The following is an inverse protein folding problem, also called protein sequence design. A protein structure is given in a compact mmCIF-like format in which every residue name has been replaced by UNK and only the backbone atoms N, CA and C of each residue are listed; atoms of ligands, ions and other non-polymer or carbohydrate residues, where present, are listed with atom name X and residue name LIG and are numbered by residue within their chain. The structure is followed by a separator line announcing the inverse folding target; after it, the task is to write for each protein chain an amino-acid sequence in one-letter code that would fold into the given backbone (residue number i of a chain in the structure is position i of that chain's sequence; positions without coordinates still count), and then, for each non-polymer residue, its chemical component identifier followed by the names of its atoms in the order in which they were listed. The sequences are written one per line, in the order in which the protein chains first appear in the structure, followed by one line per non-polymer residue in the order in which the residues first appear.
data_IF_561905600938
#
_entry.id   IF_561905600938
#
_cell.length_a   1.000
_cell.length_b   1.000
_cell.length_c   1.000
_cell.angle_alpha   90.00
_cell.angle_beta   90.00
_cell.angle_gamma   90.00
#
_symmetry.space_group_name_H-M   'P 1'
#
loop_
_entity.id
_entity.type
_entity.pdbx_description
1 polymer ?
#
# COMPACT_ATOMS: atom_id res chain seq x y z
N UNK A 1 27.14 -3.37 -10.23
CA UNK A 1 25.90 -4.15 -10.13
C UNK A 1 25.09 -3.98 -8.84
N UNK A 2 23.79 -3.87 -8.54
CA UNK A 2 22.86 -3.54 -7.28
C UNK A 2 22.63 -4.80 -6.67
N UNK A 3 22.52 -5.46 -5.53
CA UNK A 3 22.21 -6.83 -4.93
C UNK A 3 21.00 -6.17 -3.99
N UNK A 4 19.94 -6.96 -4.17
CA UNK A 4 18.58 -7.19 -3.63
C UNK A 4 18.95 -7.90 -1.83
N UNK A 5 19.17 -6.80 -1.36
CA UNK A 5 19.26 -8.01 0.26
C UNK A 5 17.63 -7.83 1.17
N UNK A 6 17.03 -9.50 1.11
CA UNK A 6 15.82 -9.21 2.30
C UNK A 6 15.66 -8.52 3.57
N UNK A 7 14.95 -8.03 4.09
CA UNK A 7 14.99 -7.75 6.07
C UNK A 7 13.89 -8.32 5.96
N UNK A 8 14.70 -9.54 6.70
CA UNK A 8 13.56 -10.78 6.80
C UNK A 8 12.99 -10.16 8.45
N UNK A 9 13.36 -8.58 8.94
CA UNK A 9 12.32 -8.34 10.06
C UNK A 9 11.17 -7.34 9.78
N UNK A 10 10.61 -7.54 8.75
CA UNK A 10 9.57 -6.75 7.56
C UNK A 10 8.88 -8.16 6.69
N UNK A 11 8.64 -9.42 7.41
CA UNK A 11 8.23 -10.70 6.89
C UNK A 11 6.58 -10.68 7.28
N UNK A 12 6.45 -10.87 6.02
CA UNK A 12 5.18 -10.78 6.39
C UNK A 12 4.30 -11.88 5.24
N UNK A 13 3.39 -12.62 6.02
CA UNK A 13 2.52 -13.54 5.64
C UNK A 13 1.93 -13.45 3.88
N UNK A 14 1.51 -13.72 3.00
CA UNK A 14 0.34 -13.25 2.15
C UNK A 14 -0.74 -13.74 1.99
N UNK A 15 -1.98 -12.72 2.40
CA UNK A 15 -2.93 -13.20 2.75
C UNK A 15 -4.12 -14.46 1.70
N UNK A 16 -3.87 -13.99 0.52
CA UNK A 16 -3.82 -14.50 -0.69
C UNK A 16 -3.11 -16.69 -0.99
N UNK A 17 -2.10 -16.17 -0.43
CA UNK A 17 -1.01 -17.53 -1.16
C UNK A 17 -0.45 -17.82 0.16
N UNK A 18 -1.41 -19.37 0.57
CA UNK A 18 -0.62 -19.42 1.52
C UNK A 18 1.04 -20.70 2.52
N UNK A 19 1.21 -20.68 1.08
CA UNK A 19 3.21 -20.69 0.77
C UNK A 19 4.34 -19.43 0.70
N UNK A 20 3.62 -18.54 0.69
CA UNK A 20 4.42 -17.42 0.20
C UNK A 20 4.79 -16.45 1.19
N UNK A 21 5.48 -15.79 1.63
CA UNK A 21 5.73 -15.02 2.41
C UNK A 21 6.65 -13.80 1.48
N UNK A 22 6.34 -12.44 1.65
CA UNK A 22 6.89 -11.02 1.45
C UNK A 22 7.73 -10.20 2.38
N UNK A 23 8.71 -9.95 2.18
CA UNK A 23 9.74 -9.13 2.94
C UNK A 23 10.14 -7.96 2.25
N UNK A 24 10.42 -6.49 2.70
CA UNK A 24 10.89 -5.49 2.35
C UNK A 24 12.53 -5.98 1.88
N UNK A 25 13.12 -5.01 1.17
CA UNK A 25 14.10 -5.38 0.56
C UNK A 25 15.29 -4.04 0.41
N UNK A 26 16.04 -4.19 0.64
CA UNK A 26 17.60 -3.23 0.55
C UNK A 26 18.07 -3.00 -0.52
N UNK A 27 18.27 -2.05 -1.54
CA UNK A 27 19.02 -2.06 -2.73
C UNK A 27 20.67 -1.25 -2.04
N UNK A 28 21.78 -2.30 -2.32
CA UNK A 28 22.81 -2.73 -2.26
C UNK A 28 23.78 -2.29 -2.80
N UNK A 29 25.03 -1.56 -3.25
CA UNK A 29 26.04 -1.57 -4.36
C UNK A 29 27.03 -2.60 -3.91
N UNK A 30 27.53 -3.10 -2.87
CA UNK A 30 28.23 -4.00 -2.14
C UNK A 30 28.09 -4.43 -0.62
N UNK A 31 27.96 -5.58 -0.48
CA UNK A 31 27.73 -5.61 1.11
C UNK A 31 28.43 -5.30 2.29
N UNK A 32 27.24 -3.77 3.03
CA UNK A 32 27.36 -2.89 3.61
C UNK A 32 27.45 -1.26 3.26
N UNK A 33 26.78 -1.18 2.13
CA UNK A 33 26.87 -0.38 1.29
C UNK A 33 25.96 0.10 0.13
N UNK A 34 24.68 0.52 1.15
CA UNK A 34 23.39 0.73 0.62
C UNK A 34 23.50 2.09 -0.99
N UNK A 35 23.17 1.60 -2.00
CA UNK A 35 22.93 1.97 -3.01
C UNK A 35 21.91 3.33 -2.99
N UNK A 36 22.65 4.80 -3.32
CA UNK A 36 22.36 5.85 -2.95
C UNK A 36 21.33 6.30 -3.34
N UNK A 37 20.62 5.58 -4.08
CA UNK A 37 19.16 5.76 -4.82
C UNK A 37 17.75 4.86 -4.43
N UNK A 38 18.48 4.22 -3.34
CA UNK A 38 17.86 3.24 -2.72
C UNK A 38 16.53 4.24 -1.49
N UNK A 39 15.29 4.09 -1.91
CA UNK A 39 14.36 5.00 -1.42
C UNK A 39 14.02 4.68 -0.08
N UNK A 40 14.13 3.74 0.73
CA UNK A 40 14.34 3.33 1.92
C UNK A 40 15.42 3.55 2.87
N UNK A 41 16.35 3.56 2.40
CA UNK A 41 17.82 3.95 2.96
C UNK A 41 17.67 6.04 2.94
N UNK A 42 17.55 6.14 1.63
CA UNK A 42 17.46 7.59 1.56
C UNK A 42 16.29 8.07 2.81
N UNK A 43 15.52 7.57 3.13
CA UNK A 43 13.76 7.81 4.49
C UNK A 43 14.56 7.65 6.00
N UNK A 44 15.56 6.55 5.94
CA UNK A 44 16.12 5.57 7.00
C UNK A 44 17.27 7.23 7.53
N UNK A 45 17.95 7.49 6.56
CA UNK A 45 18.89 8.79 6.59
C UNK A 45 18.09 9.78 7.19
N UNK A 46 17.01 10.21 6.27
CA UNK A 46 16.72 11.49 6.92
C UNK A 46 16.36 11.27 8.27
N UNK A 47 15.28 10.55 8.67
CA UNK A 47 14.47 10.04 10.43
C UNK A 47 16.19 10.05 10.71
N UNK A 48 16.97 9.25 10.45
CA UNK A 48 18.24 9.35 11.94
C UNK A 48 19.12 10.51 12.22
N UNK A 49 18.71 11.58 11.00
CA UNK A 49 19.30 12.71 11.25
C UNK A 49 18.26 13.90 12.38
N UNK A 50 17.40 13.45 11.77
CA UNK A 50 16.07 14.01 12.64
C UNK A 50 15.61 13.71 14.03
N UNK A 51 16.43 12.64 14.48
CA UNK A 51 16.70 11.66 15.72
C UNK A 51 17.86 12.48 16.55
N UNK A 52 18.92 12.03 16.02
CA UNK A 52 20.12 12.28 16.06
C UNK A 52 20.19 13.96 16.52
N UNK A 53 19.91 14.95 15.79
CA UNK A 53 20.34 16.19 15.67
C UNK A 53 19.49 17.29 16.52
N UNK A 54 18.15 16.48 16.37
CA UNK A 54 16.54 17.42 16.84
C UNK A 54 15.78 16.90 17.71
N UNK A 55 16.27 15.74 18.43
CA UNK A 55 15.72 14.45 18.88
C UNK A 55 14.05 14.51 18.64
N UNK A 56 13.55 14.38 17.20
CA UNK A 56 12.19 14.67 16.68
C UNK A 56 11.87 13.02 16.01
N UNK A 57 10.78 12.61 15.99
CA UNK A 57 10.60 11.11 15.21
C UNK A 57 9.38 11.62 14.48
N UNK A 58 9.56 11.12 13.34
CA UNK A 58 8.59 11.61 12.58
C UNK A 58 7.14 10.55 12.40
N UNK A 59 5.92 10.81 12.62
CA UNK A 59 4.82 9.77 12.27
C UNK A 59 4.00 9.83 11.24
N UNK A 60 3.97 9.15 10.56
CA UNK A 60 2.88 9.36 9.17
C UNK A 60 1.86 8.40 8.95
N UNK A 61 0.47 9.54 8.48
CA UNK A 61 -0.63 8.91 8.03
C UNK A 61 -0.87 9.17 7.03
N UNK A 62 -1.54 7.73 5.85
CA UNK A 62 -1.50 7.75 4.44
C UNK A 62 -3.14 7.84 4.39
N UNK A 63 -3.74 8.71 3.59
CA UNK A 63 -4.73 8.69 2.83
C UNK A 63 -4.14 8.19 1.44
N UNK A 64 -5.00 6.68 1.32
CA UNK A 64 -5.08 6.27 -0.19
C UNK A 64 -5.92 5.67 -0.48
N UNK A 65 -6.39 6.71 -1.94
CA UNK A 65 -7.17 6.14 -2.62
C UNK A 65 -7.02 6.09 -4.12
N UNK A 66 -8.07 4.97 -4.35
CA UNK A 66 -8.21 4.09 -5.63
C UNK A 66 -9.63 3.89 -6.44
N UNK A 67 -9.59 3.77 -7.54
CA UNK A 67 -10.88 3.26 -8.13
C UNK A 67 -11.22 1.72 -8.66
N UNK A 68 -12.58 1.59 -7.98
CA UNK A 68 -13.16 0.32 -8.52
C UNK A 68 -14.05 0.64 -9.79
N UNK A 69 -13.15 -0.37 -10.71
CA UNK A 69 -13.82 -0.25 -12.25
C UNK A 69 -14.41 -1.13 -12.38
N UNK A 70 -15.40 -2.17 -13.48
CA UNK A 70 -16.05 -2.90 -13.85
C UNK A 70 -16.03 -3.29 -15.65
N UNK A 71 -15.17 -4.29 -16.12
CA UNK A 71 -15.72 -4.34 -17.44
C UNK A 71 -16.84 -4.88 -17.95
N UNK A 72 -16.95 -3.83 -18.77
CA UNK A 72 -18.11 -4.00 -20.07
C UNK A 72 -18.00 -3.86 -21.45
N UNK A 73 -18.57 -4.76 -22.00
CA UNK A 73 -18.80 -4.92 -23.36
C UNK A 73 -20.07 -3.56 -24.45
N UNK A 74 -18.99 -2.92 -24.84
CA UNK A 74 -20.06 -2.05 -25.82
C UNK A 74 -19.24 -1.93 -27.44
N UNK A 75 -20.80 -2.44 -28.05
CA UNK A 75 -19.82 -2.14 -29.65
C UNK A 75 -19.01 -3.06 -29.77
N UNK A 76 -19.01 -4.73 -29.50
CA UNK A 76 -18.53 -5.62 -29.61
C UNK A 76 -16.55 -5.29 -28.58
N UNK A 77 -16.72 -4.27 -28.39
CA UNK A 77 -15.37 -4.07 -27.28
C UNK A 77 -15.31 -3.67 -25.95
N UNK A 78 -14.43 -4.26 -25.27
CA UNK A 78 -14.22 -4.14 -23.99
C UNK A 78 -14.02 -2.43 -23.38
N UNK A 79 -14.73 -2.27 -22.44
CA UNK A 79 -14.94 -0.99 -21.82
C UNK A 79 -14.77 -0.75 -20.23
N UNK A 80 -14.05 -0.08 -19.65
CA UNK A 80 -13.67 -0.12 -17.89
C UNK A 80 -14.80 1.17 -17.25
N UNK A 81 -15.71 0.55 -16.81
CA UNK A 81 -16.89 1.88 -16.53
C UNK A 81 -16.45 2.01 -14.86
N UNK A 82 -16.65 2.92 -13.99
CA UNK A 82 -16.65 2.95 -12.33
C UNK A 82 -18.00 1.83 -11.76
N UNK A 83 -18.14 1.44 -10.96
CA UNK A 83 -18.98 0.73 -10.30
C UNK A 83 -20.01 1.38 -10.14
N UNK A 84 -19.67 2.54 -9.31
CA UNK A 84 -20.87 3.67 -9.03
C UNK A 84 -20.17 4.76 -9.61
N UNK A 85 -21.62 5.67 -9.65
CA UNK A 85 -21.08 7.37 -10.18
C UNK A 85 -21.46 8.38 -9.05
N UNK A 86 -21.72 7.93 -7.67
CA UNK A 86 -22.74 8.70 -7.16
C UNK A 86 -21.26 9.34 -6.29
N UNK A 87 -21.81 10.48 -5.72
CA UNK A 87 -20.54 11.46 -4.63
C UNK A 87 -20.18 10.86 -3.71
N UNK A 88 -18.99 11.90 -3.63
CA UNK A 88 -18.77 11.44 -1.35
C UNK A 88 -19.66 11.06 -0.72
N UNK A 89 -19.00 10.05 0.20
CA UNK A 89 -20.18 10.08 1.33
C UNK A 89 -21.16 8.82 0.72
N UNK A 90 -21.02 8.71 -0.12
CA UNK A 90 -22.78 7.98 -0.50
C UNK A 90 -22.85 6.53 0.03
N UNK A 91 -23.78 6.22 0.90
CA UNK A 91 -23.94 4.79 1.30
C UNK A 91 -24.40 3.85 0.39
N UNK A 92 -24.86 4.36 -0.61
CA UNK A 92 -25.05 3.26 -1.88
C UNK A 92 -24.00 3.30 -2.33
N UNK A 93 -22.62 3.70 -2.71
CA UNK A 93 -21.41 3.70 -2.92
C UNK A 93 -20.94 2.09 -2.24
N UNK A 94 -21.03 2.44 -1.23
CA UNK A 94 -20.71 1.77 -0.03
C UNK A 94 -20.95 0.30 0.13
N UNK A 95 -22.29 0.13 -0.02
CA UNK A 95 -23.42 -0.61 -0.23
C UNK A 95 -22.90 -2.04 -1.30
N UNK A 96 -22.40 -1.02 -2.65
CA UNK A 96 -21.79 -1.69 -3.88
C UNK A 96 -21.06 -2.27 -3.96
N UNK A 97 -19.64 -1.71 -2.77
CA UNK A 97 -18.28 -2.21 -2.79
C UNK A 97 -18.30 -2.73 -1.18
N UNK A 98 -18.76 -2.85 -0.67
CA UNK A 98 -19.16 -3.36 0.71
C UNK A 98 -18.07 -4.70 0.60
N UNK A 99 -18.35 -5.72 0.30
CA UNK A 99 -17.82 -7.23 -0.06
C UNK A 99 -15.95 -6.63 -0.29
N UNK A 100 -15.65 -6.29 -1.26
CA UNK A 100 -14.38 -5.69 -1.28
C UNK A 100 -13.93 -4.71 -0.25
N UNK A 101 -14.22 -4.21 0.27
CA UNK A 101 -13.58 -3.01 1.41
C UNK A 101 -13.63 -3.68 2.18
N UNK A 102 -14.51 -4.69 3.03
CA UNK A 102 -14.22 -5.66 3.87
C UNK A 102 -13.34 -6.78 3.46
N UNK A 103 -12.91 -7.35 2.30
CA UNK A 103 -11.88 -8.22 2.11
C UNK A 103 -10.45 -7.59 2.45
N UNK A 104 -10.19 -6.15 1.55
CA UNK A 104 -9.36 -5.37 1.42
C UNK A 104 -9.20 -5.27 2.86
N UNK A 105 -9.95 -4.82 3.88
CA UNK A 105 -9.81 -4.36 5.07
C UNK A 105 -9.40 -5.67 5.80
N UNK A 106 -9.87 -6.73 6.40
CA UNK A 106 -9.37 -7.72 6.27
C UNK A 106 -8.29 -8.43 5.86
N UNK A 107 -7.57 -8.61 4.70
CA UNK A 107 -6.59 -8.82 4.38
C UNK A 107 -5.09 -8.04 4.59
N UNK A 108 -5.54 -6.42 4.71
CA UNK A 108 -4.82 -5.37 5.53
C UNK A 108 -4.26 -5.63 7.20
N UNK A 109 -5.30 -6.26 7.53
CA UNK A 109 -5.65 -6.77 9.11
C UNK A 109 -4.35 -7.74 9.44
N UNK A 110 -4.39 -8.82 8.73
CA UNK A 110 -3.73 -9.90 8.79
C UNK A 110 -2.29 -9.29 8.20
N UNK A 111 -1.87 -8.39 7.63
CA UNK A 111 -0.81 -7.68 7.70
C UNK A 111 -0.13 -6.73 8.67
N UNK A 112 -0.70 -6.78 9.39
CA UNK A 112 -0.57 -5.91 10.47
C UNK A 112 -0.39 -4.39 9.94
N UNK A 113 -1.61 -4.02 9.06
CA UNK A 113 -1.77 -2.56 9.20
C UNK A 113 -2.99 -2.40 9.35
N UNK A 114 -3.19 -1.28 10.25
CA UNK A 114 -4.35 -0.47 10.94
C UNK A 114 -5.14 0.34 10.25
N UNK A 115 -6.43 -0.12 9.20
CA UNK A 115 -7.37 0.85 8.74
C UNK A 115 -7.76 1.85 9.88
N UNK A 116 -7.94 3.26 10.12
CA UNK A 116 -8.69 4.20 11.02
C UNK A 116 -10.13 4.04 10.01
N UNK A 117 -10.53 4.45 8.99
CA UNK A 117 -11.28 4.65 8.40
C UNK A 117 -11.75 4.53 6.87
N UNK A 118 -12.67 4.03 6.03
CA UNK A 118 -12.86 3.66 4.64
C UNK A 118 -13.96 4.14 3.97
N UNK A 119 -13.83 5.13 2.96
CA UNK A 119 -14.99 6.17 2.71
C UNK A 119 -14.89 6.35 1.23
N UNK A 120 -16.41 6.59 0.62
CA UNK A 120 -15.81 7.33 -1.34
C UNK A 120 -15.65 7.93 -1.27
N UNK A 121 -14.27 8.33 -1.96
CA UNK A 121 -13.69 9.60 -2.30
C UNK A 121 -14.66 9.99 -3.42
N UNK A 122 -14.91 11.61 -3.72
CA UNK A 122 -15.08 12.31 -4.96
C UNK A 122 -14.62 11.55 -6.62
N UNK A 123 -15.58 11.46 -6.91
CA UNK A 123 -15.03 10.31 -8.25
C UNK A 123 -14.09 11.20 -9.66
#
# INVERSE_FOLDING_TARGET
MIRIIPDLSTRCRIPWEKKQEMCLADMVTKPGKPWEYCPREVFRKVSKILKDEFDLVVNAGFEIEFYLLKSVMRNGKEDWVPIDKTSYCSTSAFDVASSILEDINIHLQTMNISVEQVSFAFP
#
